data_IF_012089715062
#
_entry.id   IF_012089715062
#
_cell.length_a   1.000
_cell.length_b   1.000
_cell.length_c   1.000
_cell.angle_alpha   90.00
_cell.angle_beta   90.00
_cell.angle_gamma   90.00
#
_symmetry.space_group_name_H-M   'P 1'
#
loop_
_entity.id
_entity.type
_entity.pdbx_description
1 polymer ?
#
# COMPACT_ATOMS: atom_id res chain seq x y z
N UNK A 1 12.53 -5.17 19.04
CA UNK A 1 12.41 -5.47 17.86
C UNK A 1 11.07 -5.51 17.89
N UNK A 2 10.28 -4.12 17.11
CA UNK A 2 9.10 -3.29 17.67
C UNK A 2 8.33 -4.45 16.38
N UNK A 3 7.06 -4.46 16.81
CA UNK A 3 5.97 -5.35 16.11
C UNK A 3 4.77 -4.24 15.28
N UNK A 4 4.53 -4.10 14.00
CA UNK A 4 3.61 -3.17 13.83
C UNK A 4 2.82 -3.58 13.01
N UNK A 5 1.57 -3.35 13.00
CA UNK A 5 -0.02 -3.44 12.32
C UNK A 5 0.15 -2.46 11.29
N UNK A 6 0.16 -3.10 10.09
CA UNK A 6 -0.50 -1.93 8.97
C UNK A 6 -1.45 -2.93 8.34
N UNK A 7 -2.74 -1.82 7.47
CA UNK A 7 -3.34 -1.87 6.50
C UNK A 7 -2.94 -1.24 5.28
N UNK A 8 -2.96 -1.57 4.30
CA UNK A 8 -2.72 -1.43 2.91
C UNK A 8 -3.73 -1.39 1.57
N UNK A 9 -4.04 -0.60 1.09
CA UNK A 9 -4.88 -0.94 -0.24
C UNK A 9 -4.24 -1.14 -1.67
N UNK A 10 -4.77 -2.21 -1.97
CA UNK A 10 -4.74 -2.55 -3.62
C UNK A 10 -5.70 -1.78 -4.19
N UNK A 11 -5.72 -0.69 -4.70
CA UNK A 11 -6.45 0.41 -5.34
C UNK A 11 -6.50 0.51 -6.37
N UNK A 12 -8.11 -0.07 -7.10
CA UNK A 12 -8.09 -0.25 -8.74
C UNK A 12 -9.13 0.61 -9.02
N UNK A 13 -8.53 0.80 -10.18
CA UNK A 13 -9.44 2.21 -10.89
C UNK A 13 -9.50 1.39 -12.19
N UNK A 14 -10.72 1.37 -12.98
CA UNK A 14 -10.77 0.48 -14.38
C UNK A 14 -9.69 -0.61 -14.18
N UNK A 15 -8.69 -0.81 -14.86
CA UNK A 15 -8.09 -2.25 -15.15
C UNK A 15 -6.36 -1.76 -14.63
N UNK A 16 -6.36 -0.50 -14.18
CA UNK A 16 -5.12 -0.01 -13.33
C UNK A 16 -5.30 -0.03 -12.15
N UNK A 17 -3.77 -0.42 -11.00
CA UNK A 17 -3.53 0.24 -9.62
C UNK A 17 -2.70 0.68 -9.59
N UNK A 18 -3.09 1.48 -8.19
CA UNK A 18 -1.90 2.64 -7.77
C UNK A 18 -0.66 1.54 -7.10
N UNK A 19 -0.12 2.24 -7.61
CA UNK A 19 1.71 1.88 -7.07
C UNK A 19 2.15 3.20 -6.55
N UNK A 20 2.73 3.48 -4.99
CA UNK A 20 3.13 4.77 -4.97
C UNK A 20 4.80 4.02 -4.76
N UNK A 21 6.00 5.14 -4.96
CA UNK A 21 7.34 5.01 -4.41
C UNK A 21 7.51 6.38 -3.54
N UNK A 22 8.13 5.45 -2.68
CA UNK A 22 8.85 6.05 -1.34
C UNK A 22 9.63 7.08 -1.12
N UNK A 23 9.39 8.23 -0.55
CA UNK A 23 10.50 9.14 -0.82
C UNK A 23 11.96 8.31 0.08
N UNK A 24 13.52 8.71 -0.12
CA UNK A 24 14.36 8.31 0.31
C UNK A 24 14.14 8.36 2.17
N UNK A 25 14.36 7.43 2.90
CA UNK A 25 14.38 7.14 4.05
C UNK A 25 15.48 6.30 4.91
N UNK A 26 14.82 6.32 6.09
CA UNK A 26 16.68 6.26 7.20
C UNK A 26 16.60 4.81 6.70
N UNK A 27 15.57 3.77 6.36
CA UNK A 27 15.94 2.35 6.13
C UNK A 27 16.10 2.23 4.40
N UNK A 28 17.52 1.87 3.78
CA UNK A 28 17.67 2.03 2.86
C UNK A 28 17.02 1.05 1.63
N UNK A 29 16.95 0.03 2.69
CA UNK A 29 16.12 -1.36 1.76
C UNK A 29 15.09 -0.99 1.21
N UNK A 30 13.94 0.36 2.23
CA UNK A 30 12.54 0.70 1.53
C UNK A 30 12.53 1.85 1.10
N UNK A 31 14.02 3.02 0.71
CA UNK A 31 14.19 4.10 0.10
C UNK A 31 13.52 3.72 -1.64
N UNK A 32 12.88 4.84 -2.37
CA UNK A 32 12.58 4.48 -3.64
C UNK A 32 12.35 3.26 -3.75
N UNK A 33 11.44 2.29 -3.11
CA UNK A 33 10.66 1.25 -3.44
C UNK A 33 9.53 1.51 -3.64
N UNK A 34 8.29 0.65 -4.71
CA UNK A 34 7.21 1.05 -4.23
C UNK A 34 6.49 0.19 -3.29
N UNK A 35 4.81 1.00 -3.26
CA UNK A 35 4.65 0.04 -2.04
C UNK A 35 2.93 0.06 -2.54
N UNK A 36 1.81 -0.77 -2.15
CA UNK A 36 0.86 -0.30 -2.26
C UNK A 36 0.24 0.28 -0.70
N UNK A 37 -0.62 2.03 -0.93
CA UNK A 37 -0.76 2.58 0.04
C UNK A 37 -1.29 2.34 0.93
N UNK A 38 -1.27 2.92 2.16
CA UNK A 38 -1.44 2.35 3.53
C UNK A 38 -0.89 2.36 4.78
N UNK A 39 -0.91 2.35 6.28
CA UNK A 39 -0.39 3.42 6.81
C UNK A 39 -0.70 1.97 8.29
N UNK A 40 -0.28 2.60 9.43
CA UNK A 40 -0.41 2.14 10.86
C UNK A 40 -1.63 1.89 11.13
N UNK A 41 -2.22 0.95 11.64
CA UNK A 41 -3.45 0.73 12.74
C UNK A 41 -3.16 1.51 14.43
N UNK A 42 -3.52 2.57 14.64
CA UNK A 42 -3.42 3.06 15.64
C UNK A 42 -4.04 2.26 16.59
N UNK A 43 -4.53 2.65 17.92
CA UNK A 43 -5.10 2.18 19.51
C UNK A 43 -6.17 2.78 19.21
N UNK A 44 -7.29 1.74 19.03
CA UNK A 44 -8.56 1.70 18.72
C UNK A 44 -9.56 1.66 17.57
N UNK A 45 -8.58 1.81 16.48
CA UNK A 45 -8.91 1.43 15.17
C UNK A 45 -9.07 -0.07 14.69
N UNK A 46 -9.92 -0.23 13.38
CA UNK A 46 -9.69 -1.79 12.96
C UNK A 46 -8.88 -1.28 11.60
N UNK A 47 -8.84 -2.15 11.05
CA UNK A 47 -7.63 -2.20 9.85
C UNK A 47 -8.62 -1.58 8.95
N UNK A 48 -9.39 -1.48 8.28
CA UNK A 48 -10.64 -0.42 7.70
C UNK A 48 -10.79 0.90 7.94
N UNK A 49 -10.84 1.09 9.13
CA UNK A 49 -11.14 2.46 9.76
C UNK A 49 -9.48 2.91 9.58
N UNK A 50 -8.25 2.41 9.87
CA UNK A 50 -7.08 2.79 9.39
C UNK A 50 -6.37 3.25 8.40
N UNK A 51 -7.54 1.95 7.68
CA UNK A 51 -6.65 2.35 6.00
C UNK A 51 -7.56 3.16 5.30
N UNK A 52 -8.56 3.82 5.64
CA UNK A 52 -9.58 4.47 4.91
C UNK A 52 -8.88 5.91 5.54
N UNK A 53 -8.62 6.29 6.21
CA UNK A 53 -7.66 7.71 7.37
C UNK A 53 -6.57 7.63 6.54
N UNK A 54 -5.60 6.82 6.39
CA UNK A 54 -4.10 6.75 5.75
C UNK A 54 -4.51 7.01 4.06
N UNK A 55 -5.10 6.16 3.68
CA UNK A 55 -5.43 6.55 2.12
C UNK A 55 -5.79 7.97 1.65
N UNK A 56 -6.78 8.19 2.88
CA UNK A 56 -7.05 10.05 2.59
C UNK A 56 -6.08 11.00 3.00
N UNK A 57 -5.31 10.84 3.92
CA UNK A 57 -4.34 11.62 4.31
C UNK A 57 -2.83 11.68 3.36
N UNK A 58 -2.59 10.67 3.24
CA UNK A 58 -1.34 10.14 2.26
C UNK A 58 -1.83 10.55 1.01
N UNK A 59 -2.66 10.67 0.14
CA UNK A 59 -3.40 10.71 -1.35
C UNK A 59 -4.02 11.49 -1.85
N UNK A 60 -5.35 12.10 -0.53
CA UNK A 60 -6.04 12.59 0.01
C UNK A 60 -7.58 11.80 -1.37
N UNK A 61 -7.13 10.54 -1.26
CA UNK A 61 -8.31 9.57 -2.04
C UNK A 61 -9.27 8.76 -1.33
N UNK A 62 -10.49 8.77 -1.53
CA UNK A 62 -11.57 8.17 -1.13
C UNK A 62 -11.44 6.70 -1.76
N UNK A 63 -11.24 5.28 -1.25
CA UNK A 63 -11.32 3.84 -1.33
C UNK A 63 -12.92 3.60 -1.07
N UNK A 64 -13.32 2.78 -1.78
CA UNK A 64 -14.23 1.81 -1.05
C UNK A 64 -13.48 0.35 -0.99
N UNK A 65 -13.78 -0.06 0.28
CA UNK A 65 -12.89 -1.52 0.50
C UNK A 65 -14.15 -3.04 0.22
N UNK A 66 -13.27 -3.77 -0.55
CA UNK A 66 -14.31 -4.74 -0.82
C UNK A 66 -14.06 -5.63 0.41
N UNK A 67 -12.70 -6.61 -0.23
CA UNK A 67 -12.67 -7.85 0.28
C UNK A 67 -10.79 -7.86 1.22
N UNK A 68 -11.16 -8.38 2.22
CA UNK A 68 -9.00 -8.57 2.58
C UNK A 68 -8.97 -9.89 1.51
N UNK A 69 -7.64 -9.36 0.70
CA UNK A 69 -6.88 -10.12 -0.18
C UNK A 69 -5.98 -11.16 0.37
N UNK A 70 -5.14 -10.21 1.48
CA UNK A 70 -3.61 -11.33 2.32
C UNK A 70 -3.36 -10.54 3.08
N UNK A 71 -2.74 -11.34 3.82
CA UNK A 71 -1.95 -10.78 5.19
C UNK A 71 -0.82 -11.59 4.89
N UNK A 72 0.09 -10.54 5.07
CA UNK A 72 1.96 -10.77 5.13
C UNK A 72 2.69 -10.59 6.56
N UNK A 73 3.28 -11.27 6.50
CA UNK A 73 4.39 -11.03 8.17
C UNK A 73 5.33 -11.20 7.50
N UNK A 74 6.68 -9.89 7.70
CA UNK A 74 7.92 -9.50 6.91
C UNK A 74 8.54 -9.21 7.71
N UNK A 75 9.83 -9.99 8.15
CA UNK A 75 10.64 -9.26 8.65
C UNK A 75 11.80 -8.80 8.04
N UNK A 76 11.78 -7.28 8.46
CA UNK A 76 13.26 -6.29 8.37
C UNK A 76 13.91 -6.62 9.42
N UNK A 77 15.33 -6.48 8.69
CA UNK A 77 16.60 -6.03 10.00
C UNK A 77 16.65 -5.12 11.44
N UNK A 78 15.46 -4.35 11.36
CA UNK A 78 15.12 -3.29 12.41
C UNK A 78 13.58 -3.44 13.50
N UNK A 79 12.71 -3.66 12.60
CA UNK A 79 11.22 -4.06 12.60
C UNK A 79 10.75 -5.58 12.13
N UNK A 80 9.66 -5.97 12.76
CA UNK A 80 8.61 -7.10 12.02
C UNK A 80 7.24 -6.48 11.80
N UNK A 81 6.88 -6.09 10.53
CA UNK A 81 5.68 -6.04 10.32
C UNK A 81 4.60 -6.99 9.82
N UNK A 82 3.51 -6.88 10.23
CA UNK A 82 2.29 -8.14 9.95
C UNK A 82 0.83 -6.86 8.66
N UNK A 83 0.99 -6.88 7.17
CA UNK A 83 0.48 -6.30 6.50
C UNK A 83 -0.73 -6.76 6.02
N UNK A 84 -1.46 -6.49 6.46
CA UNK A 84 -3.24 -7.09 5.62
C UNK A 84 -3.60 -6.06 4.68
N UNK A 85 -3.76 -6.45 3.40
CA UNK A 85 -3.49 -6.12 2.23
C UNK A 85 -5.16 -6.27 1.65
N UNK A 86 -6.23 -4.76 1.22
CA UNK A 86 -7.50 -4.95 0.66
C UNK A 86 -7.58 -4.50 -0.58
N UNK A 87 -8.90 -5.47 -1.21
CA UNK A 87 -9.28 -5.08 -2.71
C UNK A 87 -9.96 -3.32 -1.92
N UNK A 88 -9.47 -2.67 -3.28
CA UNK A 88 -10.06 -1.44 -2.99
C UNK A 88 -10.32 -0.79 -4.46
N UNK A 89 -12.03 0.01 -4.39
CA UNK A 89 -11.95 0.19 -5.65
C UNK A 89 -11.83 2.30 -5.62
N UNK A 90 -11.08 2.66 -6.32
CA UNK A 90 -11.18 3.81 -6.71
C UNK A 90 -12.30 4.95 -6.52
N UNK A 91 -13.01 5.55 -5.31
CA UNK A 91 -14.32 6.41 -5.40
C UNK A 91 -13.52 7.88 -5.44
N UNK A 92 -14.34 9.40 -6.57
CA UNK A 92 -13.79 9.82 -6.35
C UNK A 92 -13.10 10.93 -6.90
N UNK A 93 -12.71 11.77 -6.60
CA UNK A 93 -11.37 12.40 -7.44
C UNK A 93 -10.36 12.66 -6.50
N UNK A 94 -8.92 12.84 -7.14
CA UNK A 94 -7.67 13.21 -5.67
C UNK A 94 -8.47 14.37 -5.62
N UNK A 95 -7.96 14.66 -3.93
CA UNK A 95 -7.32 15.99 -3.46
C UNK A 95 -5.83 15.63 -3.51
N UNK A 96 -5.18 16.16 -4.42
CA UNK A 96 -3.54 15.83 -4.05
C UNK A 96 -3.21 16.82 -2.74
N UNK A 97 -3.19 15.93 -1.95
CA UNK A 97 -1.85 15.86 -0.43
C UNK A 97 -0.86 14.44 -1.08
N UNK A 98 0.14 15.54 -0.24
CA UNK A 98 1.73 14.54 -0.34
C UNK A 98 2.56 15.15 0.46
N UNK A 99 2.66 14.46 1.33
CA UNK A 99 3.56 14.45 2.38
C UNK A 99 5.02 13.61 2.41
N UNK A 100 4.57 12.11 1.72
CA UNK A 100 5.50 10.79 2.36
C UNK A 100 6.03 10.63 0.66
N UNK A 101 4.91 10.53 -0.39
CA UNK A 101 5.37 9.58 -1.30
C UNK A 101 6.26 10.57 -2.68
N UNK A 102 6.91 10.53 -3.36
CA UNK A 102 7.73 10.83 -4.71
C UNK A 102 7.15 10.86 -5.45
N UNK A 103 6.68 9.76 -6.02
CA UNK A 103 5.84 9.48 -7.20
C UNK A 103 4.70 8.53 -6.89
N UNK A 104 3.72 8.49 -7.61
CA UNK A 104 2.34 8.31 -8.15
C UNK A 104 2.14 7.75 -9.45
N UNK A 105 1.78 6.43 -9.37
CA UNK A 105 1.75 5.66 -11.07
C UNK A 105 0.55 4.94 -10.68
N UNK A 106 -0.03 4.63 -12.16
CA UNK A 106 -1.49 3.47 -12.33
C UNK A 106 -0.79 2.39 -13.40
N UNK A 107 -1.03 1.52 -13.29
CA UNK A 107 -0.45 0.54 -14.12
C UNK A 107 -1.00 -0.48 -14.00
N UNK A 108 -0.94 -1.45 -15.42
CA UNK A 108 -1.92 -2.57 -15.54
C UNK A 108 -1.45 -3.66 -14.91
N UNK A 109 -2.16 -4.71 -13.90
CA UNK A 109 -1.51 -5.90 -13.51
C UNK A 109 -0.08 -6.44 -13.98
N UNK A 110 -0.45 -6.16 -15.85
CA UNK A 110 0.74 -6.94 -16.59
C UNK A 110 2.24 -6.33 -16.37
N UNK A 111 2.33 -4.95 -15.83
CA UNK A 111 3.38 -4.05 -16.08
C UNK A 111 4.10 -3.79 -14.23
N UNK A 112 2.82 -4.86 -12.98
CA UNK A 112 3.45 -4.40 -11.87
C UNK A 112 5.15 -4.82 -11.82
N UNK A 113 5.08 -5.98 -12.16
CA UNK A 113 6.92 -6.79 -12.12
C UNK A 113 7.87 -5.60 -12.35
N UNK A 114 7.27 -4.93 -13.77
CA UNK A 114 8.40 -3.74 -13.50
C UNK A 114 9.00 -3.30 -12.80
N UNK A 115 8.26 -3.06 -11.90
CA UNK A 115 8.65 -1.75 -10.96
C UNK A 115 9.41 -2.56 -9.86
N UNK A 116 10.82 -1.50 -8.81
CA UNK A 116 11.28 -2.06 -7.73
C UNK A 116 10.51 -1.87 -6.31
N UNK A 117 9.82 -3.19 -6.10
CA UNK A 117 8.94 -3.21 -4.96
C UNK A 117 9.64 -3.15 -3.64
N UNK A 118 8.55 -2.97 -2.55
CA UNK A 118 9.28 -3.58 -0.98
C UNK A 118 9.19 -5.14 -0.92
N UNK A 119 9.58 -5.89 -0.19
CA UNK A 119 9.78 -6.93 0.15
C UNK A 119 8.15 -7.91 0.14
N UNK A 120 7.47 -6.65 1.35
CA UNK A 120 6.58 -7.35 1.54
C UNK A 120 4.84 -7.07 0.88
N UNK A 121 5.38 -6.42 -0.47
CA UNK A 121 4.29 -5.84 -1.52
C UNK A 121 4.42 -7.28 -2.28
N UNK A 122 5.82 -7.87 -3.08
CA UNK A 122 5.87 -8.76 -3.64
C UNK A 122 5.07 -9.84 -3.62
N UNK A 123 3.79 -10.51 -2.53
CA UNK A 123 3.39 -11.48 -2.59
C UNK A 123 2.10 -11.14 -3.45
N UNK A 124 1.71 -9.84 -3.13
CA UNK A 124 0.22 -9.29 -3.69
C UNK A 124 0.55 -9.19 -5.37
N UNK A 125 1.88 -8.21 -5.80
CA UNK A 125 2.50 -8.33 -7.06
C UNK A 125 1.76 -9.67 -7.99
N UNK A 126 2.92 -10.76 -7.14
CA UNK A 126 2.39 -12.60 -7.78
C UNK A 126 1.01 -12.69 -7.95
N UNK A 127 0.10 -12.10 -6.32
CA UNK A 127 -0.99 -12.46 -6.89
C UNK A 127 -2.22 -11.89 -8.29
N UNK A 128 -1.83 -10.68 -8.13
CA UNK A 128 -2.34 -9.77 -9.68
C UNK A 128 -2.00 -10.41 -10.90
N UNK A 129 -0.77 -10.91 -11.00
CA UNK A 129 -0.46 -11.16 -12.57
C UNK A 129 -1.06 -12.24 -12.88
N UNK A 130 -2.07 -13.57 -11.90
CA UNK A 130 -2.05 -14.43 -11.68
C UNK A 130 -4.07 -13.98 -12.31
N UNK A 131 -4.42 -13.01 -12.63
CA UNK A 131 -5.59 -12.56 -12.65
C UNK A 131 -6.34 -12.45 -14.12
#
# INVERSE_FOLDING_TARGET
MDFIKVAAAVIKKDDLYLCARRKENKYKYLSKKFEFPGGKVESGETLQEALVREIYEELGVKVCINNELKKVQHEYPDFKVEITFFSCNFVGNYQYVNFDHEEIIWLPAAELALLDWAAADLPIVDLLQQI
#
